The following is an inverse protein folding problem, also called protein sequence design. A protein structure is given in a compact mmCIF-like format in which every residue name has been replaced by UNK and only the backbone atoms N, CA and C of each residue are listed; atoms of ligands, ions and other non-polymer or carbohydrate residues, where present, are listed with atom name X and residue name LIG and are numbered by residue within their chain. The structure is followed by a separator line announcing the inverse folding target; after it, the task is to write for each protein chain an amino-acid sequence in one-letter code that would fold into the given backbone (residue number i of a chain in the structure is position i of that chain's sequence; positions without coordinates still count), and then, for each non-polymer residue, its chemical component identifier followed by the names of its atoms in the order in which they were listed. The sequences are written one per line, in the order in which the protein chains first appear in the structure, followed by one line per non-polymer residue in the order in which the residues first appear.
data_IF_884325609335
#
_entry.id   IF_884325609335
#
_cell.length_a   1.000
_cell.length_b   1.000
_cell.length_c   1.000
_cell.angle_alpha   90.00
_cell.angle_beta   90.00
_cell.angle_gamma   90.00
#
_symmetry.space_group_name_H-M   'P 1'
#
loop_
_entity.id
_entity.type
_entity.pdbx_description
1 polymer ?
#
# COMPACT_ATOMS: atom_id res chain seq x y z
N UNK A 1 -5.06 -15.01 -50.30
CA UNK A 1 -4.22 -13.87 -50.02
C UNK A 1 -6.16 -12.72 -49.80
N UNK A 2 -6.01 -12.68 -48.42
CA UNK A 2 -7.12 -11.86 -48.21
C UNK A 2 -7.40 -10.70 -48.21
N UNK A 3 -8.22 -9.86 -48.70
CA UNK A 3 -7.94 -8.46 -48.88
C UNK A 3 -7.76 -7.44 -47.93
N UNK A 4 -6.87 -6.68 -47.88
CA UNK A 4 -6.64 -5.88 -46.90
C UNK A 4 -7.29 -4.16 -46.99
N UNK A 5 -7.93 -3.79 -45.89
CA UNK A 5 -8.72 -2.65 -46.04
C UNK A 5 -8.23 -1.47 -45.01
N UNK A 6 -7.35 -1.00 -46.41
CA UNK A 6 -6.38 0.35 -45.76
C UNK A 6 -7.78 1.43 -45.32
N UNK A 7 -7.32 1.63 -43.87
CA UNK A 7 -8.35 2.82 -43.81
C UNK A 7 -7.61 4.11 -43.46
N UNK A 8 -6.37 4.39 -43.83
CA UNK A 8 -5.77 5.70 -43.64
C UNK A 8 -6.20 6.86 -44.11
N UNK A 9 -7.53 6.93 -44.77
CA UNK A 9 -7.83 8.11 -44.63
C UNK A 9 -9.04 9.19 -43.67
N UNK A 10 -8.25 10.48 -43.23
CA UNK A 10 -9.08 11.62 -43.14
C UNK A 10 -9.46 11.50 -41.82
N UNK A 11 -8.84 12.09 -41.00
CA UNK A 11 -9.36 13.69 -40.49
C UNK A 11 -8.15 15.03 -40.40
N UNK A 12 -7.67 15.97 -41.24
CA UNK A 12 -7.24 17.00 -41.27
C UNK A 12 -8.13 18.14 -39.97
N UNK A 13 -7.51 18.98 -39.58
CA UNK A 13 -8.61 19.63 -38.83
C UNK A 13 -8.68 20.74 -39.72
N UNK A 14 -9.79 21.46 -40.04
CA UNK A 14 -10.24 22.34 -41.03
C UNK A 14 -9.40 23.53 -40.35
N UNK A 15 -8.94 24.22 -41.08
CA UNK A 15 -8.21 25.77 -40.63
C UNK A 15 -8.69 26.69 -39.90
N UNK A 16 -8.60 26.70 -38.36
CA UNK A 16 -9.65 28.26 -37.84
C UNK A 16 -8.75 29.34 -38.18
N UNK A 17 -9.39 30.47 -39.34
CA UNK A 17 -8.92 31.62 -39.25
C UNK A 17 -9.47 32.44 -38.01
N UNK A 18 -8.30 33.23 -37.70
CA UNK A 18 -8.07 34.33 -36.70
C UNK A 18 -8.62 35.56 -37.27
N UNK A 19 -8.54 36.86 -36.61
CA UNK A 19 -9.60 37.48 -35.59
C UNK A 19 -10.31 38.96 -36.48
N UNK A 20 -11.26 39.66 -35.50
CA UNK A 20 -11.48 41.01 -35.16
C UNK A 20 -12.57 40.96 -35.26
N UNK A 21 -12.72 41.88 -34.01
CA UNK A 21 -13.53 42.85 -33.13
C UNK A 21 -14.59 43.28 -33.73
N UNK A 22 -15.59 43.19 -32.57
CA UNK A 22 -16.32 44.41 -32.49
C UNK A 22 -17.06 44.70 -30.69
N UNK A 23 -16.83 45.19 -30.27
CA UNK A 23 -17.28 46.09 -29.17
C UNK A 23 -17.90 45.27 -27.60
N UNK A 24 -16.77 46.08 -26.42
CA UNK A 24 -17.35 46.41 -24.96
C UNK A 24 -18.71 46.74 -24.80
N UNK A 25 -19.51 45.86 -24.26
CA UNK A 25 -20.14 47.08 -22.96
C UNK A 25 -21.16 45.70 -21.78
N UNK A 26 -21.11 46.46 -20.54
CA UNK A 26 -21.23 45.52 -19.91
C UNK A 26 -22.45 44.71 -19.12
N UNK A 27 -22.45 43.65 -18.95
CA UNK A 27 -23.80 43.17 -18.22
C UNK A 27 -23.98 42.78 -16.91
N UNK A 28 -24.11 42.94 -15.87
CA UNK A 28 -24.44 43.13 -14.27
C UNK A 28 -24.10 41.63 -14.12
N UNK A 29 -23.40 40.55 -12.62
CA UNK A 29 -23.84 39.37 -12.41
C UNK A 29 -25.07 39.19 -11.86
N UNK A 30 -25.83 38.61 -12.41
CA UNK A 30 -27.48 37.77 -11.79
C UNK A 30 -27.30 37.23 -10.52
N UNK A 31 -27.55 38.21 -9.36
CA UNK A 31 -27.87 37.45 -8.27
C UNK A 31 -27.25 35.90 -7.98
N UNK A 32 -26.17 36.16 -7.43
CA UNK A 32 -25.70 35.25 -6.58
C UNK A 32 -26.74 34.50 -5.72
N UNK A 33 -26.94 33.43 -5.86
CA UNK A 33 -27.88 32.72 -5.06
C UNK A 33 -27.15 32.82 -3.33
N UNK A 34 -27.59 33.53 -2.26
CA UNK A 34 -27.87 33.41 -0.83
C UNK A 34 -28.11 31.95 0.00
N UNK A 35 -26.95 30.68 -0.33
CA UNK A 35 -27.60 29.85 0.05
C UNK A 35 -26.47 29.92 1.97
N UNK A 36 -28.00 30.60 2.69
CA UNK A 36 -27.37 31.21 4.39
C UNK A 36 -28.69 30.21 4.81
N UNK A 37 -29.51 29.66 4.54
CA UNK A 37 -30.41 28.86 5.36
C UNK A 37 -29.72 28.03 6.16
N UNK A 38 -29.26 28.58 7.35
CA UNK A 38 -28.86 27.73 8.43
C UNK A 38 -29.93 26.79 9.08
N UNK A 39 -29.17 25.26 8.52
CA UNK A 39 -29.41 23.93 9.01
C UNK A 39 -29.38 23.83 10.30
N UNK A 40 -30.28 23.76 11.04
CA UNK A 40 -30.71 23.64 12.15
C UNK A 40 -29.97 22.13 13.01
N UNK A 41 -29.12 22.15 13.04
CA UNK A 41 -27.97 20.70 13.32
C UNK A 41 -28.51 19.64 13.64
N UNK A 42 -30.25 19.69 14.39
CA UNK A 42 -30.48 18.41 15.12
C UNK A 42 -31.50 17.51 14.05
N UNK A 43 -31.57 18.10 12.67
CA UNK A 43 -32.79 17.13 11.55
C UNK A 43 -31.75 16.64 10.68
N UNK A 44 -30.69 16.28 10.48
CA UNK A 44 -29.55 15.41 10.48
C UNK A 44 -29.53 13.85 10.72
N UNK A 45 -30.76 12.95 10.57
CA UNK A 45 -30.88 11.73 11.13
C UNK A 45 -30.01 11.18 9.68
N UNK A 46 -28.73 10.47 9.86
CA UNK A 46 -27.60 9.89 9.42
C UNK A 46 -28.37 8.63 8.93
N UNK A 47 -28.99 8.73 7.53
CA UNK A 47 -29.81 7.55 6.95
C UNK A 47 -28.75 6.35 6.51
N UNK A 48 -27.70 6.50 5.88
CA UNK A 48 -26.46 5.56 5.63
C UNK A 48 -26.34 4.46 6.96
N UNK A 49 -25.98 3.32 6.99
CA UNK A 49 -25.88 2.32 7.82
C UNK A 49 -24.13 3.25 8.47
N UNK A 50 -23.91 3.49 9.87
CA UNK A 50 -22.57 3.29 10.26
C UNK A 50 -21.63 2.74 9.68
N UNK A 51 -20.75 3.33 8.87
CA UNK A 51 -19.64 2.87 8.36
C UNK A 51 -18.29 2.23 9.55
N UNK A 52 -18.37 1.31 10.11
CA UNK A 52 -17.98 0.78 11.25
C UNK A 52 -16.64 0.71 10.72
N UNK A 53 -15.51 1.92 10.45
CA UNK A 53 -14.47 1.55 10.04
C UNK A 53 -13.71 0.29 10.94
N UNK A 54 -12.72 -0.53 10.66
CA UNK A 54 -12.22 -1.82 11.28
C UNK A 54 -11.47 -1.04 12.29
N UNK A 55 -11.47 -0.97 14.07
CA UNK A 55 -10.49 -0.67 14.26
C UNK A 55 -9.39 -1.16 14.51
N UNK A 56 -9.10 -3.09 14.60
CA UNK A 56 -8.51 -3.51 15.01
C UNK A 56 -7.86 -3.90 13.88
N UNK A 57 -6.45 -4.60 14.01
CA UNK A 57 -5.61 -5.62 12.95
C UNK A 57 -6.63 -6.42 12.19
N UNK A 58 -7.08 -7.33 13.41
CA UNK A 58 -8.19 -8.83 12.87
C UNK A 58 -9.17 -8.27 12.04
N UNK A 59 -9.78 -6.92 12.61
CA UNK A 59 -11.24 -6.80 11.62
C UNK A 59 -10.90 -6.25 10.43
N UNK A 60 -9.02 -5.76 10.27
CA UNK A 60 -9.18 -4.84 8.91
C UNK A 60 -8.84 -6.14 7.97
N UNK A 61 -8.30 -6.74 8.24
CA UNK A 61 -7.50 -8.20 7.62
C UNK A 61 -9.13 -9.36 7.20
N UNK A 62 -9.75 -9.03 7.95
CA UNK A 62 -11.02 -9.98 7.66
C UNK A 62 -11.69 -9.25 6.83
N UNK A 63 -11.97 -7.76 7.13
CA UNK A 63 -12.94 -6.48 5.88
C UNK A 63 -12.17 -6.84 4.55
N UNK A 64 -10.94 -6.99 4.27
CA UNK A 64 -10.02 -6.94 3.30
C UNK A 64 -10.14 -8.46 2.38
N UNK A 65 -9.99 -9.61 3.75
CA UNK A 65 -10.80 -10.90 3.09
C UNK A 65 -11.72 -10.53 2.53
N UNK A 66 -12.74 -10.82 3.41
CA UNK A 66 -13.98 -10.73 2.21
C UNK A 66 -14.44 -10.06 1.56
N UNK A 67 -13.87 -8.45 1.57
CA UNK A 67 -13.96 -7.78 0.24
C UNK A 67 -13.42 -8.54 -1.02
N UNK A 68 -12.26 -9.01 -1.31
CA UNK A 68 -11.16 -9.46 -2.02
C UNK A 68 -11.57 -11.19 -2.62
N UNK A 69 -11.11 -11.53 -1.40
CA UNK A 69 -11.39 -13.47 -2.13
C UNK A 69 -13.12 -13.93 -1.60
N UNK A 70 -13.16 -13.21 -0.89
CA UNK A 70 -14.86 -13.86 0.19
C UNK A 70 -14.79 -14.63 0.98
N UNK A 71 -13.29 -14.99 1.57
CA UNK A 71 -12.75 -15.77 2.44
C UNK A 71 -12.37 -15.43 3.92
N UNK A 72 -13.62 -14.65 4.84
CA UNK A 72 -13.16 -14.07 5.82
C UNK A 72 -12.78 -15.32 6.82
N UNK A 73 -12.74 -16.72 6.92
CA UNK A 73 -12.20 -17.80 7.75
C UNK A 73 -10.89 -17.17 8.00
N UNK A 74 -10.29 -16.77 7.24
CA UNK A 74 -8.55 -17.18 7.05
C UNK A 74 -7.78 -15.90 7.71
N UNK A 75 -8.84 -15.21 7.92
CA UNK A 75 -8.61 -14.12 8.75
C UNK A 75 -7.50 -14.27 10.19
N UNK A 76 -8.27 -15.07 10.85
CA UNK A 76 -7.81 -16.07 11.86
C UNK A 76 -6.28 -16.57 11.81
N UNK A 77 -5.88 -17.16 10.92
CA UNK A 77 -4.87 -17.69 10.31
C UNK A 77 -3.52 -16.99 10.06
N UNK A 78 -4.13 -16.02 9.56
CA UNK A 78 -3.50 -14.53 9.36
C UNK A 78 -2.86 -13.87 10.42
N UNK A 79 -3.30 -13.62 11.05
CA UNK A 79 -3.64 -12.70 12.28
C UNK A 79 -2.67 -13.97 13.06
N UNK A 80 -2.82 -15.15 13.33
CA UNK A 80 -2.33 -16.27 14.13
C UNK A 80 -0.74 -16.28 13.73
N UNK A 81 -0.16 -15.99 12.43
CA UNK A 81 0.70 -15.99 11.85
C UNK A 81 1.37 -14.64 12.36
N UNK A 82 0.65 -13.40 12.53
CA UNK A 82 1.11 -11.99 12.79
C UNK A 82 1.43 -12.64 14.46
N UNK A 83 0.78 -12.50 15.09
CA UNK A 83 1.25 -12.30 16.13
C UNK A 83 2.27 -13.28 16.56
N UNK A 84 2.66 -14.73 15.99
CA UNK A 84 3.81 -15.58 16.46
C UNK A 84 4.72 -14.60 15.69
N UNK A 85 5.05 -14.17 14.85
CA UNK A 85 6.30 -13.53 14.29
C UNK A 85 6.59 -11.84 14.78
N UNK A 86 5.44 -11.50 15.14
CA UNK A 86 5.64 -9.70 15.81
C UNK A 86 5.79 -9.53 17.31
N UNK A 87 4.78 -10.48 17.75
CA UNK A 87 4.82 -10.96 19.33
C UNK A 87 6.25 -11.26 20.10
N UNK A 88 7.01 -12.05 19.37
CA UNK A 88 8.42 -12.49 19.45
C UNK A 88 9.51 -11.41 19.36
N UNK A 89 8.95 -10.41 18.48
CA UNK A 89 10.05 -9.18 18.52
C UNK A 89 9.59 -8.00 19.50
N UNK A 90 8.18 -7.97 19.71
CA UNK A 90 8.20 -7.00 20.63
C UNK A 90 8.33 -7.37 22.02
N UNK A 91 8.71 -8.72 22.50
CA UNK A 91 9.29 -8.74 23.42
C UNK A 91 10.41 -7.74 23.80
N UNK A 92 11.24 -7.57 22.48
CA UNK A 92 12.80 -6.98 23.33
C UNK A 92 12.58 -5.68 23.28
N UNK A 93 12.99 -5.14 24.40
CA UNK A 93 12.70 -3.55 24.77
C UNK A 93 13.30 -2.47 23.28
N UNK A 94 13.80 -3.19 22.61
CA UNK A 94 14.38 -2.31 21.42
C UNK A 94 13.81 -2.18 20.26
N UNK A 95 12.56 -2.98 20.75
CA UNK A 95 11.27 -3.01 19.65
C UNK A 95 9.57 -2.71 19.98
N UNK A 96 9.77 -2.57 21.49
CA UNK A 96 8.43 -2.80 22.46
C UNK A 96 7.72 -1.30 21.34
N UNK A 97 8.37 -0.09 21.40
CA UNK A 97 7.12 0.60 20.52
C UNK A 97 6.64 0.70 18.90
N UNK A 98 7.22 -0.39 18.50
CA UNK A 98 7.31 -0.71 17.14
C UNK A 98 6.57 -1.46 16.65
N UNK A 99 4.74 -1.40 17.39
CA UNK A 99 3.71 -2.23 17.35
C UNK A 99 2.90 -1.53 16.25
N UNK A 100 2.67 -0.39 16.08
CA UNK A 100 2.09 -0.06 14.68
C UNK A 100 2.45 -0.51 13.39
N UNK A 101 4.10 -0.12 13.23
CA UNK A 101 4.74 -0.36 12.44
C UNK A 101 4.62 -2.04 11.95
N UNK A 102 4.38 -2.70 12.70
CA UNK A 102 4.22 -4.27 12.83
C UNK A 102 3.04 -4.59 12.30
N UNK A 103 1.77 -3.99 12.51
CA UNK A 103 0.67 -4.31 12.12
C UNK A 103 0.22 -3.25 10.56
N UNK A 104 0.80 -1.87 10.13
CA UNK A 104 1.26 -1.89 8.78
C UNK A 104 1.89 -2.52 8.19
N UNK A 105 2.86 -3.40 8.86
CA UNK A 105 3.54 -4.40 7.44
C UNK A 105 2.64 -5.74 7.53
N UNK A 106 2.04 -6.28 8.26
CA UNK A 106 0.55 -7.10 8.42
C UNK A 106 -0.15 -6.87 7.60
N UNK A 107 -0.44 -5.51 7.55
CA UNK A 107 -1.50 -5.44 6.16
C UNK A 107 -0.81 -5.10 4.61
N UNK A 108 0.46 -5.06 4.65
CA UNK A 108 1.11 -5.10 3.49
C UNK A 108 1.59 -6.21 2.78
N UNK A 109 1.89 -6.81 3.57
CA UNK A 109 2.16 -8.34 3.07
C UNK A 109 0.43 -9.37 2.98
N UNK A 110 -0.32 -9.22 3.61
CA UNK A 110 -1.20 -9.38 3.43
C UNK A 110 -1.72 -9.11 2.08
N UNK A 111 -2.22 -7.79 1.58
CA UNK A 111 -2.26 -7.46 0.14
C UNK A 111 -1.31 -7.99 -0.65
N UNK A 112 -0.14 -7.99 -0.66
CA UNK A 112 1.16 -9.00 -1.58
C UNK A 112 0.33 -9.96 -1.47
N UNK A 113 0.36 -11.00 -0.61
CA UNK A 113 -0.01 -12.33 -0.83
C UNK A 113 -1.29 -12.84 -1.34
N UNK A 114 -2.33 -11.33 -1.22
CA UNK A 114 -3.60 -12.05 -2.00
C UNK A 114 -3.71 -11.38 -3.50
N UNK A 115 -2.63 -10.28 -3.99
CA UNK A 115 -2.54 -10.08 -5.19
C UNK A 115 -1.62 -10.96 -5.57
N UNK A 116 -0.66 -11.74 -5.29
CA UNK A 116 -0.09 -13.02 -5.87
C UNK A 116 -0.65 -14.14 -6.14
N UNK A 117 -1.77 -14.17 -5.50
CA UNK A 117 -2.97 -15.37 -5.96
C UNK A 117 -3.07 -14.85 -6.97
N UNK A 118 -3.31 -13.68 -7.47
CA UNK A 118 -3.99 -13.25 -9.11
C UNK A 118 -3.04 -13.76 -9.64
N UNK A 119 -1.49 -13.90 -9.87
CA UNK A 119 -0.48 -14.16 -10.32
C UNK A 119 0.11 -15.42 -10.66
N UNK A 120 -0.43 -16.54 -9.66
CA UNK A 120 0.08 -17.57 -9.55
C UNK A 120 -0.84 -18.16 -9.05
N UNK A 121 -0.85 -19.54 -8.60
CA UNK A 121 -1.59 -20.52 -7.82
C UNK A 121 -0.66 -20.58 -6.15
N UNK A 122 -1.25 -20.53 -5.52
CA UNK A 122 -0.76 -20.42 -4.22
C UNK A 122 -1.18 -21.70 -3.56
N UNK A 123 -1.30 -22.55 -3.25
CA UNK A 123 -1.95 -23.86 -1.92
C UNK A 123 -1.58 -23.29 -0.86
N UNK A 124 -0.60 -22.58 -0.20
CA UNK A 124 -0.69 -22.22 1.32
C UNK A 124 -0.50 -20.76 1.39
N UNK A 125 -1.65 -19.97 1.25
CA UNK A 125 -1.87 -18.60 1.08
C UNK A 125 -1.22 -18.08 2.78
N UNK A 126 -1.56 -18.90 3.74
CA UNK A 126 -1.01 -18.30 4.72
C UNK A 126 0.24 -17.96 5.54
N UNK A 127 0.96 -19.54 4.88
CA UNK A 127 1.70 -19.77 4.62
C UNK A 127 2.94 -18.75 3.59
N UNK A 128 2.73 -18.51 2.72
CA UNK A 128 3.02 -17.53 1.59
C UNK A 128 3.29 -16.02 2.21
N UNK A 129 2.52 -15.74 3.19
CA UNK A 129 2.31 -14.52 3.85
C UNK A 129 3.12 -14.61 4.97
N UNK A 130 3.40 -15.56 5.48
CA UNK A 130 4.58 -15.78 6.48
C UNK A 130 5.67 -15.34 6.04
N UNK A 131 6.24 -15.77 4.81
CA UNK A 131 7.41 -15.45 3.92
C UNK A 131 7.48 -13.84 4.08
N UNK A 132 6.25 -13.35 3.10
CA UNK A 132 6.36 -12.04 2.85
C UNK A 132 6.20 -11.61 3.76
N UNK A 133 5.76 -11.52 5.60
CA UNK A 133 5.93 -10.74 6.81
C UNK A 133 6.98 -10.79 7.25
N UNK A 134 7.54 -11.93 7.11
CA UNK A 134 8.97 -12.25 7.62
C UNK A 134 10.12 -11.16 6.47
N UNK A 135 9.90 -11.23 5.72
CA UNK A 135 10.49 -10.50 4.42
C UNK A 135 10.64 -8.74 4.91
N UNK A 136 9.31 -8.73 5.10
CA UNK A 136 9.08 -7.23 5.07
C UNK A 136 9.83 -6.72 6.84
N UNK A 137 9.51 -7.35 7.45
CA UNK A 137 10.15 -7.09 8.96
C UNK A 137 11.32 -7.07 8.95
N UNK A 138 12.23 -7.63 7.77
CA UNK A 138 14.09 -7.74 7.82
C UNK A 138 14.36 -6.60 7.15
N UNK A 139 13.24 -6.31 6.27
CA UNK A 139 13.83 -4.97 5.31
C UNK A 139 13.77 -3.66 6.64
N UNK A 140 12.35 -3.89 7.32
CA UNK A 140 12.20 -2.65 7.72
C UNK A 140 12.88 -2.58 9.14
N UNK A 141 13.58 -3.72 10.10
CA UNK A 141 14.33 -3.45 10.78
C UNK A 141 16.20 -3.55 10.63
N UNK A 142 16.46 -4.21 9.82
CA UNK A 142 18.04 -4.63 8.97
C UNK A 142 18.17 -4.29 7.63
N UNK A 143 17.42 -2.97 6.90
CA UNK A 143 18.24 -2.34 5.67
C UNK A 143 19.61 -2.12 6.02
N UNK A 144 19.79 -1.35 7.29
CA UNK A 144 20.62 -0.59 7.44
C UNK A 144 21.35 -0.87 8.62
N UNK A 145 21.25 -2.21 8.79
CA UNK A 145 22.47 -3.02 9.30
C UNK A 145 23.66 -3.54 9.00
N UNK A 146 24.13 -3.19 8.14
CA UNK A 146 25.40 -3.53 7.10
C UNK A 146 25.76 -2.72 6.88
N UNK A 147 25.32 -1.35 6.96
CA UNK A 147 25.89 0.43 6.85
C UNK A 147 26.73 0.56 8.42
N UNK A 148 26.34 0.09 9.46
CA UNK A 148 27.53 0.50 10.41
C UNK A 148 28.47 -0.19 10.50
N UNK A 149 28.92 -1.16 9.66
CA UNK A 149 30.11 -1.81 9.39
C UNK A 149 31.34 -0.76 8.58
N UNK A 150 31.86 0.32 9.06
CA UNK A 150 33.13 0.49 8.43
C UNK A 150 34.55 -0.03 7.68
N UNK A 151 34.40 -2.06 8.18
CA UNK A 151 35.26 -2.78 7.44
C UNK A 151 34.21 -2.78 6.43
N UNK A 152 34.94 -3.87 5.21
CA UNK A 152 34.38 -4.87 3.97
C UNK A 152 34.70 -5.83 4.81
N UNK A 153 33.93 -6.85 4.55
CA UNK A 153 33.64 -8.29 5.64
C UNK A 153 35.59 -9.03 4.81
N UNK A 154 35.95 -8.85 3.66
CA UNK A 154 37.12 -8.77 3.32
C UNK A 154 38.28 -8.65 4.41
N UNK A 155 38.71 -7.14 4.97
CA UNK A 155 39.44 -7.15 5.74
C UNK A 155 39.56 -7.54 6.99
N UNK A 156 38.23 -8.43 7.39
CA UNK A 156 37.83 -8.88 8.53
C UNK A 156 38.84 -10.50 8.12
N UNK A 157 38.95 -11.02 7.65
CA UNK A 157 39.10 -12.27 7.28
C UNK A 157 40.91 -12.24 7.29
N UNK A 158 41.42 -11.12 6.63
CA UNK A 158 43.06 -10.67 6.48
C UNK A 158 43.86 -10.67 7.57
N UNK A 159 43.30 -10.10 9.07
CA UNK A 159 44.18 -9.95 10.00
C UNK A 159 44.14 -10.93 10.69
N UNK A 160 43.72 -12.64 10.63
CA UNK A 160 44.31 -13.55 11.08
C UNK A 160 45.37 -13.96 11.07
N UNK A 161 46.16 -14.11 9.25
CA UNK A 161 47.30 -14.40 8.96
C UNK A 161 48.33 -14.15 9.24
N UNK A 162 48.90 -13.47 10.08
CA UNK A 162 49.82 -12.41 10.60
C UNK A 162 50.51 -12.91 12.16
N UNK A 163 50.76 -14.45 12.53
CA UNK A 163 51.69 -14.71 13.43
C UNK A 163 51.53 -16.14 13.68
N UNK A 164 52.53 -16.34 12.52
CA UNK A 164 53.64 -17.78 13.18
C UNK A 164 54.88 -17.27 13.39
N UNK A 165 56.00 -17.25 14.28
CA UNK A 165 57.02 -17.36 14.38
C UNK A 165 57.78 -18.60 13.76
N UNK A 166 58.74 -18.58 12.85
CA UNK A 166 59.01 -19.85 12.37
C UNK A 166 60.81 -19.71 12.95
N UNK A 167 60.73 -20.60 14.08
CA UNK A 167 62.17 -20.95 14.72
C UNK A 167 62.88 -21.71 13.72
#
# INVERSE_FOLDING_TARGET
IKPYNDQSKMNSPDVAEKPADSKLQPANPKTEAFLSKAISSKVLKRTSPAEEFPTTLFSKMKSFLSSTIGESKLARNFYGVYRHQSLQMLKFSIHADKGELFEALALQALRISVQATKLKSIQNLPGYFSGVLRELIDKALFSEAFMDYDVTVEEFFYRQKEVYPTD
#
